data_IF_641808141237
#
_entry.id   IF_641808141237
#
_cell.length_a   1.000
_cell.length_b   1.000
_cell.length_c   1.000
_cell.angle_alpha   90.00
_cell.angle_beta   90.00
_cell.angle_gamma   90.00
#
_symmetry.space_group_name_H-M   'P 1'
#
loop_
_entity.id
_entity.type
_entity.pdbx_description
1 polymer ?
#
# COMPACT_ATOMS: atom_id res chain seq x y z
N UNK A 1 -3.12 32.18 -37.65
CA UNK A 1 -4.01 31.72 -37.26
C UNK A 1 -4.00 30.65 -37.15
N UNK A 2 -3.05 29.25 -37.41
CA UNK A 2 -2.87 28.01 -36.82
C UNK A 2 -2.24 27.63 -35.81
N UNK A 3 -1.64 28.28 -35.16
CA UNK A 3 -0.09 28.36 -34.43
C UNK A 3 -0.58 28.07 -33.07
N UNK A 4 -2.26 29.10 -32.74
CA UNK A 4 -3.03 29.34 -31.43
C UNK A 4 -3.78 28.10 -31.41
N UNK A 5 -4.34 27.37 -31.80
CA UNK A 5 -5.86 26.70 -31.80
C UNK A 5 -5.27 25.42 -31.32
N UNK A 6 -3.29 24.84 -31.49
CA UNK A 6 -3.32 23.60 -30.53
C UNK A 6 -2.50 23.69 -29.18
N UNK A 7 -2.14 24.83 -28.77
CA UNK A 7 -2.17 25.33 -27.41
C UNK A 7 -3.46 25.51 -26.52
N UNK A 8 -4.51 25.64 -27.10
CA UNK A 8 -5.74 25.21 -26.14
C UNK A 8 -6.03 23.90 -26.07
N UNK A 9 -5.76 23.29 -27.07
CA UNK A 9 -6.55 21.57 -26.76
C UNK A 9 -4.93 20.66 -25.65
N UNK A 10 -4.12 21.21 -25.56
CA UNK A 10 -3.18 21.03 -24.65
C UNK A 10 -3.29 20.97 -23.40
N UNK A 11 -3.73 22.07 -22.96
CA UNK A 11 -3.77 23.06 -21.56
C UNK A 11 -5.28 21.99 -21.19
N UNK A 12 -6.22 22.10 -22.52
CA UNK A 12 -7.68 21.51 -21.42
C UNK A 12 -6.99 20.11 -20.73
N UNK A 13 -6.61 19.16 -22.52
CA UNK A 13 -6.02 17.73 -21.83
C UNK A 13 -5.17 17.77 -20.77
N UNK A 14 -4.43 18.40 -19.82
CA UNK A 14 -3.46 18.37 -19.10
C UNK A 14 -4.50 18.94 -17.63
N UNK A 15 -5.03 19.80 -17.81
CA UNK A 15 -6.66 20.38 -16.81
C UNK A 15 -7.20 19.16 -16.18
N UNK A 16 -7.70 18.12 -17.62
CA UNK A 16 -8.40 17.55 -17.18
C UNK A 16 -7.77 16.04 -16.33
N UNK A 17 -6.63 15.55 -17.14
CA UNK A 17 -5.71 14.79 -16.27
C UNK A 17 -4.68 14.59 -15.02
N UNK A 18 -5.00 15.80 -14.34
CA UNK A 18 -4.55 16.36 -13.56
C UNK A 18 -5.73 16.74 -12.48
N UNK A 19 -7.35 17.43 -13.13
CA UNK A 19 -8.17 17.07 -12.39
C UNK A 19 -8.79 15.70 -11.69
N UNK A 20 -8.58 14.97 -12.72
CA UNK A 20 -9.22 13.70 -12.54
C UNK A 20 -7.84 12.63 -11.38
N UNK A 21 -6.38 13.50 -11.36
CA UNK A 21 -5.59 12.39 -10.59
C UNK A 21 -5.91 13.54 -9.55
N UNK A 22 -5.97 14.73 -8.90
CA UNK A 22 -6.55 15.24 -8.00
C UNK A 22 -7.51 15.17 -7.17
N UNK A 23 -8.96 14.60 -8.05
CA UNK A 23 -10.11 13.94 -7.00
C UNK A 23 -9.72 12.50 -6.72
N UNK A 24 -8.80 11.71 -7.11
CA UNK A 24 -8.13 10.45 -6.76
C UNK A 24 -7.80 10.58 -5.49
N UNK A 25 -6.81 11.78 -5.23
CA UNK A 25 -5.74 12.06 -4.28
C UNK A 25 -6.63 12.53 -2.70
N UNK A 26 -8.16 12.70 -2.97
CA UNK A 26 -8.13 13.09 -1.38
C UNK A 26 -9.71 11.68 -1.20
N UNK A 27 -9.03 10.50 -1.15
CA UNK A 27 -9.40 9.28 -0.10
C UNK A 27 -8.34 9.40 0.31
N UNK A 28 -8.53 9.52 1.82
CA UNK A 28 -8.43 9.98 2.94
C UNK A 28 -6.84 8.44 3.37
N UNK A 29 -5.98 8.18 3.32
CA UNK A 29 -4.96 7.18 3.57
C UNK A 29 -5.34 6.87 5.02
N UNK A 30 -6.92 6.27 5.44
CA UNK A 30 -7.13 5.67 6.74
C UNK A 30 -6.96 3.82 6.59
N UNK A 31 -5.99 3.35 6.78
CA UNK A 31 -6.27 2.12 7.02
C UNK A 31 -7.75 1.78 7.76
N UNK A 32 -8.64 0.72 7.30
CA UNK A 32 -9.69 0.96 8.10
C UNK A 32 -9.40 0.55 9.45
N UNK A 33 -10.38 1.22 10.49
CA UNK A 33 -10.25 0.72 12.07
C UNK A 33 -10.52 -0.54 12.36
N UNK A 34 -9.98 -0.63 13.25
CA UNK A 34 -11.16 -2.53 13.79
C UNK A 34 -12.28 -2.03 13.95
N UNK A 35 -12.89 -1.04 14.12
CA UNK A 35 -14.25 -0.68 14.55
C UNK A 35 -15.05 -0.77 13.21
N UNK A 36 -14.51 0.14 12.20
CA UNK A 36 -14.71 0.16 10.52
C UNK A 36 -14.97 -1.07 9.76
N UNK A 37 -14.60 -2.26 10.60
CA UNK A 37 -14.27 -4.14 9.61
C UNK A 37 -16.00 -4.53 10.04
N UNK A 38 -16.73 -3.57 11.02
CA UNK A 38 -18.27 -4.83 11.94
C UNK A 38 -18.57 -4.73 11.46
N UNK A 39 -19.29 -5.66 10.37
CA UNK A 39 -20.41 -6.01 9.37
C UNK A 39 -19.72 -5.85 8.17
N UNK A 40 -18.46 -5.62 7.58
CA UNK A 40 -18.19 -5.27 6.13
C UNK A 40 -17.06 -6.56 6.04
N UNK A 41 -17.31 -7.48 4.57
CA UNK A 41 -16.49 -8.08 4.15
C UNK A 41 -15.21 -7.72 4.22
N UNK A 42 -14.31 -8.21 4.67
CA UNK A 42 -12.74 -8.10 4.83
C UNK A 42 -11.79 -8.82 3.91
N UNK A 43 -11.21 -8.52 2.42
CA UNK A 43 -10.32 -8.91 2.34
C UNK A 43 -8.50 -8.64 2.57
N UNK A 44 -8.08 -9.98 2.91
CA UNK A 44 -6.85 -9.69 3.26
C UNK A 44 -5.95 -10.87 2.74
N UNK A 45 -4.70 -10.17 2.25
CA UNK A 45 -3.00 -10.96 1.55
C UNK A 45 -2.41 -10.72 2.64
N UNK A 46 -1.90 -11.33 3.37
CA UNK A 46 -0.86 -11.94 4.18
C UNK A 46 0.60 -12.01 3.41
N UNK A 47 1.35 -11.46 3.45
CA UNK A 47 3.04 -12.22 2.88
C UNK A 47 3.89 -12.10 4.14
N UNK A 48 4.29 -13.19 4.53
CA UNK A 48 5.59 -13.41 5.03
C UNK A 48 7.02 -13.60 4.64
N UNK A 49 8.25 -13.21 4.86
CA UNK A 49 9.01 -13.21 4.36
C UNK A 49 10.56 -12.74 5.40
N UNK A 50 11.40 -13.58 4.72
CA UNK A 50 12.44 -13.18 5.74
C UNK A 50 13.64 -12.10 4.45
N UNK A 51 14.21 -11.07 4.85
CA UNK A 51 15.15 -9.91 4.29
C UNK A 51 16.47 -10.41 4.54
N UNK A 52 17.34 -10.26 3.56
CA UNK A 52 18.85 -10.94 3.88
C UNK A 52 18.70 -12.82 4.66
N UNK A 53 17.89 -13.46 4.54
CA UNK A 53 17.60 -15.03 5.70
C UNK A 53 17.45 -15.09 7.05
N UNK A 54 17.86 -13.51 7.38
CA UNK A 54 17.38 -13.21 9.18
C UNK A 54 16.53 -12.41 9.52
N UNK A 55 16.16 -11.18 9.03
CA UNK A 55 15.15 -10.76 9.22
C UNK A 55 13.58 -10.45 8.97
N UNK A 56 12.99 -10.42 9.74
CA UNK A 56 11.15 -11.24 9.49
C UNK A 56 10.66 -9.85 9.08
N UNK A 57 9.93 -10.15 7.89
CA UNK A 57 8.97 -8.54 7.51
C UNK A 57 7.85 -9.39 7.42
N UNK A 58 6.72 -8.63 7.35
CA UNK A 58 5.31 -9.37 6.93
C UNK A 58 4.79 -8.09 6.27
N UNK A 59 4.44 -8.14 5.14
CA UNK A 59 3.62 -7.55 4.34
C UNK A 59 1.84 -7.49 4.52
N UNK A 60 1.13 -6.83 4.96
CA UNK A 60 -0.17 -6.86 4.80
C UNK A 60 -1.09 -6.22 3.71
N UNK A 61 -1.70 -6.56 3.59
CA UNK A 61 -2.67 -5.66 2.41
C UNK A 61 -3.92 -5.99 2.67
N UNK A 62 -4.50 -5.24 3.09
CA UNK A 62 -6.05 -5.22 3.61
C UNK A 62 -7.07 -4.23 3.30
N UNK A 63 -8.38 -4.81 2.38
CA UNK A 63 -9.23 -3.93 1.90
C UNK A 63 -10.75 -4.37 2.07
N UNK A 64 -11.46 -3.83 2.12
CA UNK A 64 -13.05 -3.43 2.01
C UNK A 64 -13.59 -4.30 0.91
N UNK A 65 -14.58 -5.29 0.83
CA UNK A 65 -14.98 -6.36 0.01
C UNK A 65 -16.36 -5.50 -0.32
N UNK A 66 -17.02 -5.15 -1.60
CA UNK A 66 -18.40 -4.79 -1.53
C UNK A 66 -18.61 -5.66 -3.09
N UNK A 67 -19.97 -6.23 -2.99
CA UNK A 67 -20.51 -6.57 -4.07
C UNK A 67 -20.99 -5.54 -5.26
N UNK A 68 -20.44 -5.95 -6.39
CA UNK A 68 -20.90 -4.77 -7.52
C UNK A 68 -22.51 -4.88 -8.02
N UNK A 69 -23.21 -3.99 -8.38
CA UNK A 69 -24.54 -4.04 -8.50
C UNK A 69 -24.66 -4.46 -10.04
N UNK A 70 -25.94 -5.09 -10.76
CA UNK A 70 -26.28 -5.15 -11.99
C UNK A 70 -25.18 -4.44 -12.85
N UNK A 71 -25.43 -2.94 -12.65
CA UNK A 71 -24.64 -1.61 -13.97
C UNK A 71 -23.56 -1.97 -13.89
N UNK A 72 -22.83 -1.60 -12.33
CA UNK A 72 -21.38 -2.11 -12.38
C UNK A 72 -20.74 -3.12 -12.90
N UNK A 73 -21.62 -4.59 -12.83
CA UNK A 73 -21.18 -5.58 -13.69
C UNK A 73 -20.88 -5.31 -15.11
N UNK A 74 -22.56 -4.96 -15.67
CA UNK A 74 -22.36 -4.52 -17.02
C UNK A 74 -21.18 -3.79 -17.55
N UNK A 75 -20.82 -2.98 -17.17
CA UNK A 75 -19.82 -2.49 -17.55
C UNK A 75 -18.30 -3.03 -17.11
N UNK A 76 -18.26 -3.91 -16.06
CA UNK A 76 -16.86 -4.62 -16.03
C UNK A 76 -17.08 -5.85 -17.22
N UNK A 77 -18.21 -6.40 -18.06
CA UNK A 77 -18.13 -7.40 -18.80
C UNK A 77 -17.87 -6.49 -20.10
N UNK A 78 -18.74 -5.32 -20.46
CA UNK A 78 -18.47 -4.52 -21.67
C UNK A 78 -16.70 -4.48 -21.61
N UNK A 79 -15.99 -3.83 -20.45
CA UNK A 79 -14.34 -3.53 -20.82
C UNK A 79 -13.90 -4.75 -20.24
N UNK A 80 -13.79 -5.91 -20.10
CA UNK A 80 -13.12 -7.27 -20.37
C UNK A 80 -13.49 -8.36 -21.23
N UNK A 81 -14.66 -7.59 -22.13
CA UNK A 81 -15.17 -8.79 -22.99
C UNK A 81 -15.55 -10.25 -23.12
N UNK A 82 -16.00 -10.19 -21.60
CA UNK A 82 -16.20 -11.77 -21.01
C UNK A 82 -17.96 -11.64 -19.62
N UNK A 83 -18.57 -12.91 -19.86
CA UNK A 83 -19.22 -12.71 -18.65
C UNK A 83 -18.53 -13.12 -17.36
N UNK A 84 -19.13 -12.42 -16.21
CA UNK A 84 -18.55 -12.32 -15.18
C UNK A 84 -19.71 -12.72 -14.30
N UNK A 85 -19.36 -13.66 -13.06
CA UNK A 85 -20.64 -13.84 -12.23
C UNK A 85 -20.99 -13.16 -11.53
N UNK A 86 -22.58 -13.62 -11.02
CA UNK A 86 -23.39 -12.36 -10.10
C UNK A 86 -22.41 -12.57 -8.47
N UNK A 87 -20.97 -12.72 -8.18
CA UNK A 87 -20.52 -12.67 -7.14
C UNK A 87 -19.26 -11.93 -7.51
N UNK A 88 -19.59 -10.99 -8.36
CA UNK A 88 -18.78 -9.79 -8.20
C UNK A 88 -17.92 -8.68 -7.48
N UNK A 89 -16.95 -8.61 -7.14
CA UNK A 89 -16.53 -7.71 -5.82
C UNK A 89 -15.52 -7.18 -6.17
N UNK A 90 -15.83 -5.93 -5.47
CA UNK A 90 -14.60 -4.93 -5.60
C UNK A 90 -14.44 -5.13 -4.52
N UNK A 91 -13.00 -5.08 -4.09
CA UNK A 91 -12.25 -4.78 -3.30
C UNK A 91 -11.24 -3.30 -3.31
N UNK A 92 -11.53 -2.58 -2.48
CA UNK A 92 -10.75 -1.29 -1.51
C UNK A 92 -9.37 -1.45 -0.89
N UNK A 93 -8.55 -1.46 -1.47
CA UNK A 93 -7.43 -2.21 -0.42
C UNK A 93 -6.49 -0.48 -0.20
N UNK A 94 -6.47 -0.73 1.63
CA UNK A 94 -6.10 0.21 2.14
C UNK A 94 -4.32 0.21 1.57
N UNK A 95 -3.68 1.38 1.88
CA UNK A 95 -2.10 1.51 2.11
C UNK A 95 -1.37 0.22 2.67
N UNK A 96 -0.40 -0.82 1.66
CA UNK A 96 0.47 -1.98 2.50
C UNK A 96 0.76 -1.80 3.82
N UNK A 97 0.67 -2.47 4.96
CA UNK A 97 1.10 -2.46 5.83
C UNK A 97 2.68 -2.89 6.32
N UNK A 98 3.44 -3.08 6.22
CA UNK A 98 5.00 -3.65 6.51
C UNK A 98 5.49 -3.42 7.49
N UNK A 99 5.30 -4.55 8.15
CA UNK A 99 6.29 -4.91 9.72
C UNK A 99 7.02 -5.67 9.90
N UNK A 100 8.07 -5.14 10.87
CA UNK A 100 9.48 -5.49 10.33
C UNK A 100 9.66 -6.26 12.22
N UNK A 101 10.79 -7.00 12.11
CA UNK A 101 11.35 -7.35 13.24
C UNK A 101 10.64 -9.04 13.63
N UNK A 102 10.99 -9.35 14.87
CA UNK A 102 10.17 -10.38 15.59
C UNK A 102 8.83 -10.31 15.45
N UNK A 103 7.90 -11.08 15.68
CA UNK A 103 6.20 -11.13 15.93
C UNK A 103 6.04 -10.10 17.26
N UNK A 104 6.58 -10.23 18.06
CA UNK A 104 6.80 -9.29 19.67
C UNK A 104 6.79 -8.00 19.22
N UNK A 105 7.72 -7.39 18.17
CA UNK A 105 8.11 -6.06 18.01
C UNK A 105 7.30 -5.55 16.87
N UNK A 106 6.90 -6.80 15.84
CA UNK A 106 6.02 -6.21 14.58
C UNK A 106 4.88 -4.75 15.09
N UNK A 107 3.61 -5.30 15.99
CA UNK A 107 3.04 -4.56 16.43
C UNK A 107 3.20 -3.15 16.25
N UNK A 108 4.76 -2.50 16.74
CA UNK A 108 5.40 -1.28 16.99
C UNK A 108 5.87 -0.96 15.43
N UNK A 109 6.78 -1.69 15.24
CA UNK A 109 7.81 -1.66 13.84
C UNK A 109 6.75 -1.81 12.93
N UNK A 110 6.27 -1.08 12.40
CA UNK A 110 5.48 -0.86 11.20
C UNK A 110 5.15 0.58 10.47
N UNK A 111 4.81 0.12 9.04
CA UNK A 111 4.97 1.69 8.45
C UNK A 111 3.58 1.14 7.64
N UNK A 112 3.33 2.46 6.90
CA UNK A 112 1.96 2.41 5.73
C UNK A 112 2.44 3.19 4.65
N UNK A 113 3.08 2.24 3.78
CA UNK A 113 3.59 2.86 1.98
C UNK A 113 2.86 2.61 0.97
N UNK A 114 3.06 3.54 0.21
CA UNK A 114 2.22 3.17 -0.78
C UNK A 114 0.76 3.70 -1.02
N UNK A 115 0.03 3.43 -2.33
CA UNK A 115 -0.88 4.08 -2.51
C UNK A 115 -2.00 2.90 -2.29
N UNK A 116 -2.85 3.52 -1.67
CA UNK A 116 -4.32 2.59 -1.92
C UNK A 116 -4.83 2.11 -3.55
N UNK A 117 -5.03 0.95 -3.21
CA UNK A 117 -5.55 -0.17 -4.47
C UNK A 117 -6.77 -0.60 -4.91
N UNK A 118 -8.14 -0.55 -5.63
CA UNK A 118 -8.64 -1.06 -5.66
C UNK A 118 -8.51 -2.69 -6.94
N UNK A 119 -9.05 -3.35 -6.75
CA UNK A 119 -9.15 -4.78 -7.57
C UNK A 119 -10.61 -5.21 -7.60
N UNK A 120 -11.25 -5.63 -8.77
CA UNK A 120 -11.88 -6.02 -9.19
C UNK A 120 -12.06 -7.80 -8.97
N UNK A 121 -12.64 -8.74 -8.37
CA UNK A 121 -12.72 -9.36 -8.57
C UNK A 121 -13.78 -10.48 -8.75
N UNK A 122 -14.04 -11.29 -9.57
CA UNK A 122 -15.30 -11.86 -10.27
C UNK A 122 -15.06 -13.92 -9.10
N UNK A 123 -15.93 -14.08 -8.28
CA UNK A 123 -15.44 -15.42 -7.46
C UNK A 123 -16.76 -15.87 -8.09
N UNK A 124 -16.54 -16.67 -9.02
CA UNK A 124 -17.53 -17.65 -9.77
C UNK A 124 -18.45 -19.05 -8.45
N UNK A 125 -16.94 -19.61 -7.50
CA UNK A 125 -17.19 -20.52 -6.57
C UNK A 125 -17.22 -19.61 -5.14
N UNK A 126 -18.38 -19.37 -4.55
CA UNK A 126 -18.48 -19.23 -3.17
C UNK A 126 -18.48 -20.33 -2.20
N UNK A 127 -17.92 -20.76 -1.32
CA UNK A 127 -18.48 -22.21 -0.33
C UNK A 127 -17.69 -21.58 0.80
N UNK A 128 -18.21 -22.57 1.66
CA UNK A 128 -18.46 -22.35 3.52
C UNK A 128 -16.66 -22.18 3.68
N UNK A 129 -15.89 -22.84 3.33
CA UNK A 129 -14.45 -22.97 3.69
C UNK A 129 -13.54 -22.31 2.71
N UNK A 130 -13.74 -22.29 1.31
CA UNK A 130 -13.28 -21.36 0.20
C UNK A 130 -13.97 -20.51 -0.55
N UNK A 131 -13.53 -19.70 -1.18
CA UNK A 131 -13.58 -18.77 -2.37
C UNK A 131 -12.55 -19.09 -3.33
N UNK A 132 -13.11 -19.23 -4.59
CA UNK A 132 -12.01 -19.15 -6.09
C UNK A 132 -12.54 -17.67 -6.52
N UNK A 133 -11.56 -16.84 -6.76
CA UNK A 133 -11.23 -15.49 -7.27
C UNK A 133 -10.41 -15.59 -8.85
N UNK A 134 -11.03 -14.82 -9.42
CA UNK A 134 -10.29 -14.68 -11.09
C UNK A 134 -10.41 -13.09 -11.01
N UNK A 135 -9.17 -12.34 -11.19
CA UNK A 135 -9.15 -10.89 -11.72
C UNK A 135 -10.05 -10.85 -12.85
N UNK A 136 -10.60 -9.64 -12.48
CA UNK A 136 -11.76 -9.22 -13.39
C UNK A 136 -10.90 -8.95 -15.31
N UNK A 137 -10.07 -7.91 -14.90
CA UNK A 137 -8.82 -7.56 -16.18
C UNK A 137 -7.80 -8.68 -16.75
N UNK A 138 -7.12 -8.47 -15.08
CA UNK A 138 -5.92 -10.10 -15.42
C UNK A 138 -6.25 -11.24 -15.90
N UNK A 139 -7.22 -11.90 -15.60
CA UNK A 139 -7.58 -13.18 -15.28
C UNK A 139 -6.72 -14.01 -14.65
N UNK A 140 -5.67 -13.64 -13.69
CA UNK A 140 -5.13 -14.05 -12.77
C UNK A 140 -6.12 -14.60 -11.56
N UNK A 141 -5.70 -16.16 -11.25
CA UNK A 141 -6.65 -16.99 -10.12
C UNK A 141 -6.09 -16.84 -8.81
N UNK A 142 -7.26 -16.70 -7.66
CA UNK A 142 -6.96 -16.99 -6.33
C UNK A 142 -7.66 -17.96 -5.57
N UNK A 143 -7.25 -18.15 -5.00
CA UNK A 143 -7.41 -18.97 -3.63
C UNK A 143 -7.93 -18.30 -2.42
N UNK A 144 -8.71 -18.13 -1.95
CA UNK A 144 -9.02 -17.60 -0.64
C UNK A 144 -9.56 -18.35 0.48
N UNK A 145 -9.48 -18.48 1.59
CA UNK A 145 -9.46 -19.68 2.81
C UNK A 145 -10.98 -18.57 3.52
N UNK A 146 -11.80 -18.97 3.57
CA UNK A 146 -12.98 -18.08 4.74
C UNK A 146 -11.84 -18.25 6.21
N UNK A 147 -11.68 -17.19 6.50
CA UNK A 147 -11.86 -17.01 8.15
C UNK A 147 -13.28 -17.28 9.04
N UNK A 148 -13.10 -18.48 9.69
CA UNK A 148 -14.71 -18.72 10.24
C UNK A 148 -14.63 -18.12 11.25
N UNK A 149 -16.17 -18.09 11.86
CA UNK A 149 -16.76 -17.24 12.83
C UNK A 149 -15.23 -17.42 13.89
N UNK A 150 -16.55 -16.42 15.30
CA UNK A 150 -15.15 -15.93 16.56
C UNK A 150 -15.04 -17.31 17.45
N UNK A 151 -15.87 -18.54 16.93
CA UNK A 151 -15.91 -19.65 17.84
C UNK A 151 -14.81 -20.42 17.54
N UNK A 152 -14.63 -20.80 15.83
CA UNK A 152 -13.90 -21.95 15.59
C UNK A 152 -12.11 -21.04 15.90
N UNK A 153 -11.63 -22.36 16.29
CA UNK A 153 -10.03 -21.75 15.98
C UNK A 153 -8.99 -21.42 14.93
N UNK A 154 -9.23 -19.72 15.17
CA UNK A 154 -8.38 -19.29 13.97
C UNK A 154 -7.37 -19.69 13.51
N UNK A 155 -6.65 -19.31 12.38
CA UNK A 155 -6.06 -19.77 11.79
C UNK A 155 -4.50 -18.67 12.11
N UNK A 156 -3.24 -19.13 12.25
CA UNK A 156 -2.49 -18.24 12.90
C UNK A 156 -2.17 -17.38 12.05
N UNK A 157 -2.12 -17.52 10.90
CA UNK A 157 -2.35 -15.66 10.00
C UNK A 157 -3.60 -15.10 10.00
N UNK A 158 -4.87 -15.40 10.41
CA UNK A 158 -5.99 -14.64 10.70
C UNK A 158 -5.59 -13.84 11.80
N UNK A 159 -5.69 -14.38 13.35
CA UNK A 159 -4.86 -13.81 13.93
C UNK A 159 -3.88 -12.74 14.25
N UNK A 160 -2.54 -12.96 13.64
CA UNK A 160 -1.20 -12.75 13.22
C UNK A 160 -2.10 -10.72 12.84
N UNK A 161 -2.98 -10.64 11.59
CA UNK A 161 -2.84 -9.58 10.83
C UNK A 161 -4.03 -8.55 11.31
N UNK A 162 -4.70 -9.09 12.38
CA UNK A 162 -6.01 -8.92 13.10
C UNK A 162 -4.67 -7.96 14.61
N UNK A 163 -4.15 -8.31 14.81
CA UNK A 163 -2.60 -7.98 16.28
C UNK A 163 -2.24 -6.59 15.01
N UNK A 164 -1.80 -6.88 13.87
CA UNK A 164 -0.42 -5.63 13.67
C UNK A 164 -1.92 -4.60 13.10
N UNK A 165 -2.96 -4.90 12.64
CA UNK A 165 -4.13 -3.59 12.62
C UNK A 165 -4.47 -3.57 13.77
N UNK A 166 -4.50 -4.23 15.07
CA UNK A 166 -4.91 -3.31 16.10
C UNK A 166 -4.11 -2.65 17.01
N UNK A 167 -2.56 -2.85 16.42
CA UNK A 167 -1.58 -2.22 17.28
C UNK A 167 -1.77 -0.64 17.35
N UNK A 168 -0.55 0.02 17.78
CA UNK A 168 -0.17 1.73 17.27
C UNK A 168 -0.20 1.69 16.02
N UNK A 169 -0.84 3.11 15.54
CA UNK A 169 -0.64 3.69 14.08
C UNK A 169 0.77 3.53 13.63
N UNK A 170 0.72 2.77 12.27
CA UNK A 170 1.87 2.91 11.60
C UNK A 170 2.26 3.98 11.61
N UNK A 171 4.20 4.11 11.19
CA UNK A 171 4.23 5.57 11.03
C UNK A 171 4.37 5.45 9.22
N UNK A 172 3.87 6.82 9.09
CA UNK A 172 3.41 7.10 7.89
C UNK A 172 4.79 6.97 7.15
N UNK A 173 4.75 6.68 5.81
CA UNK A 173 5.89 6.85 4.56
C UNK A 173 6.40 8.09 4.41
N UNK A 174 5.26 9.31 4.96
CA UNK A 174 5.77 10.58 4.50
C UNK A 174 6.83 11.09 6.16
N UNK A 175 6.48 10.54 7.15
CA UNK A 175 7.50 11.12 8.09
C UNK A 175 8.63 9.54 8.35
N UNK A 176 8.67 9.18 7.62
CA UNK A 176 10.09 7.92 7.37
C UNK A 176 10.58 8.86 6.30
N UNK A 177 10.32 9.57 4.97
CA UNK A 177 11.04 9.99 4.11
C UNK A 177 11.47 11.64 5.24
N UNK A 178 10.78 12.23 5.88
CA UNK A 178 11.18 13.06 6.21
C UNK A 178 12.58 13.21 7.52
N UNK A 179 12.14 11.67 8.15
CA UNK A 179 13.25 11.18 8.84
C UNK A 179 14.83 11.07 8.61
N UNK A 180 14.91 10.23 7.18
CA UNK A 180 15.80 9.72 6.10
C UNK A 180 16.33 11.32 5.88
N UNK A 181 15.58 12.39 5.47
CA UNK A 181 16.17 13.36 4.72
C UNK A 181 16.66 14.28 5.78
N UNK A 182 16.34 14.30 6.80
CA UNK A 182 16.80 14.83 7.86
C UNK A 182 18.58 13.87 8.30
N UNK A 183 18.15 13.07 8.47
CA UNK A 183 19.91 11.87 8.89
C UNK A 183 20.85 12.67 7.66
N UNK A 184 20.52 12.60 6.29
CA UNK A 184 20.69 12.71 5.23
C UNK A 184 21.61 13.68 5.55
N UNK A 185 20.96 14.69 5.48
CA UNK A 185 21.34 17.00 5.71
C UNK A 185 22.50 16.81 6.78
N UNK A 186 21.99 16.22 8.09
CA UNK A 186 22.72 15.89 9.38
C UNK A 186 24.24 15.31 8.57
N UNK A 187 24.10 14.50 8.30
CA UNK A 187 25.74 13.56 7.65
C UNK A 187 26.50 14.62 6.49
N UNK A 188 25.62 15.12 5.80
CA UNK A 188 26.02 16.10 4.94
C UNK A 188 27.10 17.46 5.53
N UNK A 189 26.32 17.95 6.66
CA UNK A 189 26.59 19.06 7.54
C UNK A 189 28.12 18.52 8.39
N UNK A 190 27.86 17.31 8.83
CA UNK A 190 28.95 16.63 10.39
C UNK A 190 29.90 16.52 8.76
N UNK A 191 29.90 16.21 7.43
CA UNK A 191 31.34 15.50 6.49
C UNK A 191 32.16 17.56 6.16
N UNK A 192 30.87 18.46 5.71
CA UNK A 192 31.99 19.54 5.77
C UNK A 192 32.29 20.26 6.90
N UNK A 193 32.14 20.44 7.94
CA UNK A 193 32.38 20.58 9.19
C UNK A 193 34.09 20.07 9.81
N UNK A 194 34.23 19.06 9.00
CA UNK A 194 35.34 18.28 9.45
C UNK A 194 35.92 18.43 7.94
N UNK A 195 35.39 18.62 6.96
CA UNK A 195 36.66 19.11 5.76
C UNK A 195 36.91 20.39 6.32
N UNK A 196 36.77 21.24 6.48
CA UNK A 196 37.20 23.02 7.01
C UNK A 196 37.74 22.22 8.11
N UNK A 197 37.89 21.74 8.96
CA UNK A 197 38.67 21.40 9.99
C UNK A 197 40.43 20.57 9.74
N UNK A 198 40.11 20.10 8.41
CA UNK A 198 41.21 19.95 8.39
C UNK A 198 42.16 20.42 7.09
N UNK A 199 41.51 21.35 6.67
CA UNK A 199 41.34 22.48 5.43
C UNK A 199 42.25 23.69 6.35
N UNK A 200 41.74 23.70 7.02
CA UNK A 200 42.56 25.07 8.06
C UNK A 200 43.85 24.48 8.92
N UNK A 201 44.58 23.02 8.34
CA UNK A 201 46.15 22.47 9.44
C UNK A 201 46.98 23.08 8.23
N UNK A 202 46.55 23.43 6.89
CA UNK A 202 47.68 23.29 5.94
C UNK A 202 48.94 24.41 5.70
N UNK A 203 48.75 25.38 6.61
CA UNK A 203 49.96 26.23 7.08
C UNK A 203 50.96 26.21 7.85
N UNK A 204 51.16 24.87 8.09
CA UNK A 204 52.66 24.57 9.18
C UNK A 204 53.84 24.82 8.73
N UNK A 205 54.48 26.24 8.56
CA UNK A 205 55.74 26.45 7.74
C UNK A 205 57.03 25.40 8.06
N UNK A 206 57.32 24.86 7.25
CA UNK A 206 57.78 23.80 6.86
C UNK A 206 59.35 24.37 6.91
N UNK A 207 59.67 24.29 8.37
CA UNK A 207 61.11 24.81 8.51
C UNK A 207 61.96 23.67 7.95
N UNK A 208 62.74 24.18 6.85
CA UNK A 208 63.74 23.50 6.00
C UNK A 208 64.79 23.58 6.77
N UNK A 209 65.61 22.57 7.20
CA UNK A 209 67.07 22.81 7.56
C UNK A 209 68.09 22.28 6.64
#
# INVERSE_FOLDING_TARGET
GRLLSTGKRLTERLTKSLTTRLVSTVRRDRSPSATEVKGKIVAVNVVMLKLFSVFPVSVVLAGIATLLGEEERRLVEERTGREVSQNLVKVDFAPPLIAFGPKFLQKYLKLSIGPCTDVILDTPFVGAGLRLGRGATSGSRFVFGRVPPSDAPRTRSAEFWRQLVSGSNPISGRAVGALSLLFLLVRVAATVAVGEFWGGLGELPILVR
#
